data_IF_730215029125
#
_entry.id   IF_730215029125
#
_cell.length_a   1.000
_cell.length_b   1.000
_cell.length_c   1.000
_cell.angle_alpha   90.00
_cell.angle_beta   90.00
_cell.angle_gamma   90.00
#
_symmetry.space_group_name_H-M   'P 1'
#
loop_
_entity.id
_entity.type
_entity.pdbx_description
1 polymer ?
#
# COMPACT_ATOMS: atom_id res chain seq x y z
N UNK A 1 -21.85 -18.01 -12.46
CA UNK A 1 -21.73 -16.42 -12.13
C UNK A 1 -20.30 -16.14 -13.04
N UNK A 2 -19.57 -15.19 -14.07
CA UNK A 2 -18.22 -14.93 -14.75
C UNK A 2 -17.21 -14.53 -13.63
N UNK A 3 -16.37 -15.19 -13.68
CA UNK A 3 -15.10 -15.33 -12.49
C UNK A 3 -14.60 -14.06 -12.91
N UNK A 4 -14.11 -13.55 -12.13
CA UNK A 4 -13.45 -11.55 -12.98
C UNK A 4 -12.39 -12.36 -13.08
N UNK A 5 -11.37 -11.73 -14.31
CA UNK A 5 -10.16 -12.51 -14.55
C UNK A 5 -9.18 -12.07 -13.53
N UNK A 6 -9.56 -11.06 -12.70
CA UNK A 6 -8.38 -10.30 -11.88
C UNK A 6 -8.81 -10.27 -10.23
N UNK A 7 -8.46 -11.12 -9.29
CA UNK A 7 -8.74 -11.05 -7.74
C UNK A 7 -8.13 -9.72 -6.79
N UNK A 8 -7.83 -9.35 -7.43
CA UNK A 8 -7.13 -7.25 -6.99
C UNK A 8 -6.92 -6.63 -7.98
N UNK A 9 -7.16 -5.66 -7.56
CA UNK A 9 -7.05 -4.21 -9.06
C UNK A 9 -6.21 -3.15 -7.77
N UNK A 10 -4.95 -2.62 -8.26
CA UNK A 10 -4.60 -1.90 -7.32
C UNK A 10 -4.19 -0.89 -8.34
N UNK A 11 -4.91 0.69 -7.76
CA UNK A 11 -4.64 2.01 -8.04
C UNK A 11 -3.72 2.83 -7.30
N UNK A 12 -2.71 3.56 -8.01
CA UNK A 12 -2.05 4.78 -7.72
C UNK A 12 -1.14 5.34 -8.23
N UNK A 13 0.26 5.75 -7.55
CA UNK A 13 1.10 6.21 -8.56
C UNK A 13 2.43 5.31 -8.81
N UNK A 14 2.66 5.26 -10.01
CA UNK A 14 3.50 5.20 -11.11
C UNK A 14 4.84 5.89 -10.64
N UNK A 15 6.35 5.63 -10.54
CA UNK A 15 6.91 6.60 -10.33
C UNK A 15 8.52 6.29 -10.99
N UNK A 16 9.20 7.13 -11.19
CA UNK A 16 10.67 7.26 -11.56
C UNK A 16 11.49 8.37 -10.00
N UNK A 17 11.74 7.35 -9.21
CA UNK A 17 12.32 7.52 -7.51
C UNK A 17 14.02 8.04 -7.82
N UNK A 18 14.16 9.05 -7.35
CA UNK A 18 15.50 9.21 -6.83
C UNK A 18 15.99 9.29 -5.68
N UNK A 19 16.42 8.15 -4.72
CA UNK A 19 16.77 8.30 -3.19
C UNK A 19 17.92 8.35 -2.79
N UNK A 20 18.36 9.22 -1.75
CA UNK A 20 19.63 9.33 -0.78
C UNK A 20 19.11 8.36 0.16
N UNK A 21 20.52 7.59 1.03
CA UNK A 21 19.89 7.12 2.80
C UNK A 21 21.70 7.78 2.98
N UNK A 22 21.80 8.05 3.86
CA UNK A 22 23.10 8.11 4.77
C UNK A 22 24.27 7.15 4.23
N UNK A 23 23.93 5.88 3.89
CA UNK A 23 25.06 4.87 3.01
C UNK A 23 25.20 4.95 1.43
N UNK A 24 24.10 5.12 0.98
CA UNK A 24 24.16 5.57 -0.51
C UNK A 24 23.40 6.17 -1.21
N UNK A 25 23.05 6.40 -2.32
CA UNK A 25 22.20 7.06 -3.34
C UNK A 25 22.05 6.19 -4.85
N UNK A 26 20.84 6.34 -5.26
CA UNK A 26 20.70 5.53 -6.47
C UNK A 26 19.16 6.30 -6.91
N UNK A 27 19.06 6.09 -8.21
CA UNK A 27 18.57 7.22 -9.36
C UNK A 27 17.88 6.60 -10.01
N UNK A 28 16.86 6.92 -10.75
CA UNK A 28 15.62 5.98 -11.92
C UNK A 28 15.09 4.80 -11.58
N UNK A 29 14.92 4.82 -10.42
CA UNK A 29 14.39 3.32 -9.44
C UNK A 29 12.76 3.61 -9.86
N UNK A 30 12.20 2.40 -10.03
CA UNK A 30 10.87 1.98 -9.85
C UNK A 30 10.26 2.42 -8.07
N UNK A 31 9.35 3.41 -8.77
CA UNK A 31 8.63 3.98 -7.33
C UNK A 31 7.59 4.27 -7.77
N UNK A 32 6.46 4.81 -6.83
CA UNK A 32 5.04 4.90 -6.87
C UNK A 32 4.42 3.67 -5.50
N UNK A 33 3.38 4.36 -5.36
CA UNK A 33 3.36 3.32 -4.50
C UNK A 33 2.44 2.22 -4.98
N UNK A 34 1.45 2.79 -6.03
CA UNK A 34 0.84 1.40 -6.79
C UNK A 34 2.10 0.53 -6.98
N UNK A 35 3.22 0.64 -7.81
CA UNK A 35 4.32 -0.51 -8.00
C UNK A 35 5.04 -1.07 -7.02
N UNK A 36 5.17 -0.52 -5.82
CA UNK A 36 5.30 -1.59 -4.65
C UNK A 36 4.32 -2.30 -4.12
N UNK A 37 2.94 -1.63 -4.58
CA UNK A 37 1.85 -2.48 -3.78
C UNK A 37 1.12 -3.48 -4.89
N UNK A 38 1.36 -3.39 -5.95
CA UNK A 38 1.44 -4.63 -7.06
C UNK A 38 2.15 -5.78 -7.19
N UNK A 39 3.35 -5.29 -6.84
CA UNK A 39 4.39 -5.86 -6.85
C UNK A 39 4.49 -7.29 -5.76
N UNK A 40 4.50 -6.82 -4.28
CA UNK A 40 3.97 -7.07 -3.13
C UNK A 40 3.14 -8.29 -3.29
N UNK A 41 1.85 -7.57 -3.76
CA UNK A 41 0.61 -8.23 -3.89
C UNK A 41 0.22 -9.91 -4.70
N UNK A 42 1.51 -9.34 -5.74
CA UNK A 42 1.77 -10.59 -6.73
C UNK A 42 2.67 -12.45 -6.06
N UNK A 43 3.11 -11.99 -4.96
CA UNK A 43 3.51 -12.98 -4.53
C UNK A 43 2.54 -13.95 -4.01
N UNK A 44 1.60 -13.54 -4.01
CA UNK A 44 0.00 -14.23 -3.19
C UNK A 44 -1.03 -14.13 -4.23
N UNK A 45 -1.16 -13.33 -4.60
CA UNK A 45 -2.53 -13.07 -5.90
C UNK A 45 -1.98 -13.30 -7.44
N UNK A 46 -2.33 -13.70 -8.32
CA UNK A 46 -1.82 -13.60 -9.89
C UNK A 46 -3.25 -13.40 -10.83
N UNK A 47 -3.31 -13.04 -11.50
CA UNK A 47 -2.38 -11.43 -12.32
C UNK A 47 -3.30 -10.16 -11.04
N UNK A 48 -2.24 -9.26 -11.03
CA UNK A 48 -2.37 -8.18 -10.16
C UNK A 48 -2.75 -7.06 -10.93
N UNK A 49 -3.79 -6.37 -11.57
CA UNK A 49 -3.86 -5.33 -12.67
C UNK A 49 -4.09 -4.19 -11.47
N UNK A 50 -2.84 -3.39 -12.53
CA UNK A 50 -2.58 -2.20 -11.90
C UNK A 50 -3.11 -1.11 -12.42
N UNK A 51 -3.58 -0.25 -11.95
CA UNK A 51 -3.91 1.15 -12.52
C UNK A 51 -3.24 2.51 -12.45
N UNK A 52 -2.80 2.90 -13.18
CA UNK A 52 -1.94 4.20 -12.79
C UNK A 52 -1.18 4.72 -14.23
N UNK A 53 -0.72 5.96 -14.25
CA UNK A 53 -0.19 6.95 -15.64
C UNK A 53 1.11 6.76 -15.43
N UNK A 54 1.32 6.64 -16.81
CA UNK A 54 3.32 7.03 -17.13
C UNK A 54 3.59 7.81 -18.03
N UNK A 55 4.44 8.62 -18.26
CA UNK A 55 5.19 9.56 -18.88
C UNK A 55 5.66 8.66 -20.00
N UNK A 56 6.23 9.52 -21.39
CA UNK A 56 6.80 8.78 -22.18
C UNK A 56 8.32 8.41 -22.12
N UNK A 57 9.24 9.01 -20.88
CA UNK A 57 10.41 9.11 -20.02
C UNK A 57 10.35 7.60 -19.37
N UNK A 58 9.25 6.48 -19.01
CA UNK A 58 9.33 5.45 -17.96
C UNK A 58 10.61 4.47 -18.83
N UNK A 59 10.83 4.44 -17.89
CA UNK A 59 11.96 2.97 -18.12
C UNK A 59 11.59 1.78 -19.02
N UNK A 60 11.40 0.93 -19.69
CA UNK A 60 11.01 0.00 -20.22
C UNK A 60 11.14 -1.09 -18.88
N UNK A 61 12.32 -1.29 -18.60
CA UNK A 61 12.31 -2.92 -18.30
C UNK A 61 11.72 -2.69 -16.73
N UNK A 62 11.09 -1.35 -16.03
CA UNK A 62 10.83 -1.47 -14.79
C UNK A 62 8.56 -2.38 -15.15
N UNK A 63 8.62 -2.47 -16.40
CA UNK A 63 7.34 -2.57 -16.79
C UNK A 63 7.47 -3.83 -17.02
N UNK A 64 8.55 -4.39 -18.15
CA UNK A 64 8.87 -5.41 -18.05
C UNK A 64 9.03 -6.72 -16.86
N UNK A 65 9.48 -6.23 -16.16
CA UNK A 65 9.59 -6.35 -14.60
C UNK A 65 8.58 -6.75 -14.05
N UNK A 66 7.52 -5.83 -13.86
CA UNK A 66 6.27 -6.29 -13.57
C UNK A 66 5.15 -7.44 -14.23
N UNK A 67 4.93 -6.95 -15.24
CA UNK A 67 4.81 -7.80 -16.36
C UNK A 67 4.85 -9.33 -16.07
N UNK A 68 6.53 -9.84 -15.86
CA UNK A 68 7.17 -10.89 -15.82
C UNK A 68 6.71 -11.67 -13.93
N UNK A 69 6.00 -10.68 -13.48
CA UNK A 69 6.08 -11.02 -11.51
C UNK A 69 4.81 -10.97 -12.07
N UNK A 70 3.90 -11.15 -12.90
CA UNK A 70 2.51 -11.50 -12.58
C UNK A 70 1.28 -10.20 -12.57
N UNK A 71 2.24 -9.04 -12.98
CA UNK A 71 1.38 -7.61 -12.69
C UNK A 71 0.62 -7.29 -14.33
N UNK A 72 -0.68 -7.28 -14.26
CA UNK A 72 -1.10 -7.11 -15.64
C UNK A 72 -1.26 -5.20 -15.65
N UNK A 73 -0.65 -4.49 -16.71
CA UNK A 73 -0.58 -3.45 -16.91
C UNK A 73 -1.63 -2.62 -17.85
N UNK A 74 -2.26 -3.42 -18.47
CA UNK A 74 -3.50 -3.04 -19.02
C UNK A 74 -4.25 -1.61 -18.65
N UNK A 75 -4.20 -1.31 -17.54
CA UNK A 75 -5.07 -0.22 -16.71
C UNK A 75 -3.83 0.40 -16.67
N UNK A 76 -2.47 0.70 -16.84
CA UNK A 76 -1.74 1.73 -16.99
C UNK A 76 -1.71 2.37 -18.13
N UNK A 77 -1.75 3.77 -18.03
CA UNK A 77 -2.37 4.78 -18.96
C UNK A 77 -0.54 5.22 -19.66
N UNK A 78 -0.76 5.63 -20.63
CA UNK A 78 0.67 6.26 -21.54
C UNK A 78 0.34 7.35 -21.53
N UNK A 79 1.27 8.74 -21.46
CA UNK A 79 1.11 10.27 -21.78
C UNK A 79 2.42 10.27 -22.30
N UNK A 80 2.26 11.78 -23.31
CA UNK A 80 2.98 12.48 -23.94
C UNK A 80 4.36 13.44 -22.72
N UNK A 81 3.66 13.69 -21.74
CA UNK A 81 4.44 14.01 -20.60
C UNK A 81 5.27 13.77 -20.00
N UNK A 82 6.20 13.88 -18.94
CA UNK A 82 6.78 13.35 -18.12
C UNK A 82 5.95 12.25 -16.78
N UNK A 83 6.79 11.21 -16.76
CA UNK A 83 6.55 10.22 -15.94
C UNK A 83 6.06 11.28 -14.36
N UNK A 84 5.89 10.83 -13.11
CA UNK A 84 5.95 11.28 -11.69
C UNK A 84 7.26 11.04 -11.45
N UNK A 85 7.93 12.11 -10.68
CA UNK A 85 8.82 11.74 -10.25
C UNK A 85 9.11 12.45 -8.85
N UNK A 86 9.45 11.28 -7.70
CA UNK A 86 9.68 11.88 -6.22
C UNK A 86 11.65 11.74 -6.02
N UNK A 87 12.06 12.37 -5.60
CA UNK A 87 13.71 12.72 -5.02
C UNK A 87 13.70 13.35 -3.68
N UNK A 88 14.44 12.34 -2.82
CA UNK A 88 14.48 12.26 -1.36
C UNK A 88 15.88 12.08 -0.59
N UNK A 89 15.86 12.56 0.56
CA UNK A 89 16.95 12.04 1.22
C UNK A 89 16.61 11.29 2.79
N UNK A 90 17.01 10.88 3.20
CA UNK A 90 16.32 9.54 4.46
C UNK A 90 17.48 9.96 5.34
N UNK A 91 17.17 10.40 6.46
CA UNK A 91 18.00 11.29 7.75
C UNK A 91 18.99 9.46 8.74
N UNK A 92 19.60 10.00 9.28
CA UNK A 92 20.77 8.89 9.93
C UNK A 92 19.59 7.70 10.74
N UNK A 93 18.52 8.19 10.91
CA UNK A 93 17.06 7.12 12.05
C UNK A 93 16.32 6.40 10.56
N UNK A 94 16.58 6.43 9.30
CA UNK A 94 15.95 5.68 8.08
C UNK A 94 14.33 5.93 8.74
N UNK A 95 13.65 6.81 9.60
CA UNK A 95 12.06 6.79 9.69
C UNK A 95 12.01 8.24 9.21
N UNK A 96 12.58 9.46 9.49
CA UNK A 96 12.90 10.47 8.50
C UNK A 96 13.19 10.96 7.46
N UNK A 97 12.87 11.80 6.46
CA UNK A 97 12.71 11.92 5.44
C UNK A 97 12.52 13.16 4.85
N UNK A 98 13.69 13.78 3.73
CA UNK A 98 13.25 15.31 3.22
C UNK A 98 13.49 15.10 1.96
N UNK A 99 12.28 15.73 1.57
CA UNK A 99 11.46 15.65 0.13
C UNK A 99 12.70 16.54 -0.23
N UNK A 100 13.59 16.62 -1.31
CA UNK A 100 13.75 17.51 -2.68
C UNK A 100 13.27 18.10 -3.30
N UNK A 101 12.60 17.31 -4.17
CA UNK A 101 11.92 17.42 -5.58
C UNK A 101 10.28 16.61 -5.68
N UNK A 102 9.64 16.86 -6.06
CA UNK A 102 7.75 16.39 -6.69
C UNK A 102 7.95 17.14 -8.12
N UNK A 103 8.09 16.54 -9.27
CA UNK A 103 7.51 16.12 -10.40
C UNK A 103 5.66 15.53 -10.82
N UNK A 104 4.80 16.72 -10.39
CA UNK A 104 3.74 16.07 -10.14
C UNK A 104 3.32 15.44 -12.00
N UNK A 105 3.96 16.26 -13.28
CA UNK A 105 4.06 15.94 -14.22
C UNK A 105 2.47 15.68 -14.63
N UNK A 106 2.67 14.03 -15.19
CA UNK A 106 1.61 12.96 -15.65
C UNK A 106 0.21 13.59 -14.93
N UNK A 107 0.72 13.33 -13.54
CA UNK A 107 -0.35 13.08 -12.18
C UNK A 107 -1.35 14.78 -12.22
N UNK A 108 -0.59 15.71 -12.51
CA UNK A 108 -1.52 17.21 -12.50
C UNK A 108 -3.09 17.02 -13.18
N UNK A 109 -3.26 16.48 -14.26
CA UNK A 109 -4.19 16.23 -14.95
C UNK A 109 -4.90 14.86 -14.99
N UNK A 110 -4.49 14.00 -14.22
CA UNK A 110 -4.81 12.48 -14.52
C UNK A 110 -6.52 12.26 -14.07
N UNK A 111 -6.87 11.86 -15.07
CA UNK A 111 -8.23 11.20 -14.57
C UNK A 111 -8.17 9.85 -15.01
N UNK A 112 -8.61 8.90 -13.42
CA UNK A 112 -8.61 7.69 -13.66
C UNK A 112 -9.92 6.51 -14.09
N UNK A 113 -8.91 5.76 -15.02
CA UNK A 113 -9.80 4.77 -16.18
C UNK A 113 -9.37 3.34 -15.62
N UNK A 114 -10.66 2.65 -14.88
CA UNK A 114 -10.48 1.52 -14.76
C UNK A 114 -10.66 0.44 -15.63
N UNK A 115 -10.04 -0.39 -16.47
CA UNK A 115 -10.59 -1.22 -17.44
C UNK A 115 -11.80 -2.02 -16.63
N UNK A 116 -12.78 -2.38 -17.73
CA UNK A 116 -14.08 -3.04 -17.08
C UNK A 116 -13.73 -4.41 -16.27
N UNK A 117 -13.21 -5.45 -17.00
CA UNK A 117 -12.36 -6.28 -16.37
C UNK A 117 -12.15 -6.39 -14.70
N UNK A 118 -10.82 -4.95 -14.57
CA UNK A 118 -10.26 -4.54 -13.40
C UNK A 118 -11.51 -3.99 -12.48
N UNK A 119 -12.41 -3.41 -12.73
CA UNK A 119 -13.41 -3.25 -11.74
C UNK A 119 -14.64 -3.83 -11.60
N UNK A 120 -14.18 -5.22 -11.68
CA UNK A 120 -14.91 -5.97 -11.39
C UNK A 120 -14.10 -6.54 -10.21
N UNK A 121 -13.01 -6.81 -9.78
CA UNK A 121 -12.14 -7.21 -8.66
C UNK A 121 -12.95 -7.21 -7.20
N UNK A 122 -12.78 -8.53 -6.41
CA UNK A 122 -13.05 -8.16 -5.71
C UNK A 122 -12.66 -7.48 -4.49
N UNK A 123 -11.31 -7.51 -4.45
CA UNK A 123 -10.54 -6.64 -3.62
C UNK A 123 -10.53 -5.22 -4.27
N UNK A 124 -10.34 -4.41 -4.02
CA UNK A 124 -10.18 -3.01 -4.69
C UNK A 124 -8.66 -2.24 -3.23
N UNK A 125 -7.84 -2.16 -4.13
CA UNK A 125 -6.40 -1.35 -3.07
C UNK A 125 -6.44 0.37 -3.52
N UNK A 126 -6.83 1.30 -3.01
CA UNK A 126 -6.87 2.44 -3.87
C UNK A 126 -5.09 2.87 -2.88
N UNK A 127 -3.95 2.97 -3.16
CA UNK A 127 -2.94 3.34 -2.82
C UNK A 127 -2.62 4.77 -2.64
N UNK A 128 -1.33 5.59 -2.47
CA UNK A 128 -1.46 6.87 -2.64
C UNK A 128 -1.59 7.32 -3.84
N UNK A 129 -2.40 7.86 -3.33
CA UNK A 129 -3.03 9.28 -4.79
C UNK A 129 -4.11 10.32 -4.52
N UNK A 130 -4.26 11.14 -5.15
CA UNK A 130 -5.07 12.47 -4.86
C UNK A 130 -6.76 11.44 -4.14
N UNK A 131 -7.19 11.73 -3.25
CA UNK A 131 -8.53 11.77 -3.25
C UNK A 131 -9.51 11.90 -3.89
N UNK A 132 -9.44 12.49 -4.89
CA UNK A 132 -9.90 12.52 -6.26
C UNK A 132 -10.50 11.41 -6.99
N UNK A 133 -9.12 11.16 -7.20
CA UNK A 133 -8.29 10.27 -8.17
C UNK A 133 -9.01 8.68 -6.83
N UNK A 134 -9.08 8.55 -6.08
CA UNK A 134 -9.30 7.41 -5.13
C UNK A 134 -11.27 7.37 -5.40
N UNK A 135 -11.75 8.79 -5.26
CA UNK A 135 -12.98 8.50 -5.40
C UNK A 135 -13.02 7.78 -6.79
N UNK A 136 -12.94 8.49 -8.18
CA UNK A 136 -12.89 8.60 -9.10
C UNK A 136 -12.41 6.53 -9.85
N UNK A 137 -11.64 6.20 -9.23
CA UNK A 137 -11.19 4.94 -9.01
C UNK A 137 -12.66 3.91 -8.41
N UNK A 138 -12.73 4.34 -7.08
CA UNK A 138 -14.22 3.41 -6.79
C UNK A 138 -15.21 3.41 -7.35
N UNK A 139 -15.47 4.63 -8.16
CA UNK A 139 -17.09 4.94 -8.44
C UNK A 139 -16.93 3.89 -9.89
N UNK A 140 -15.96 3.52 -10.59
CA UNK A 140 -15.53 2.55 -11.84
C UNK A 140 -15.34 1.19 -11.36
N UNK A 141 -14.95 1.01 -9.59
CA UNK A 141 -15.06 -0.35 -9.51
C UNK A 141 -16.34 -0.91 -8.95
N UNK A 142 -17.24 -0.90 -9.62
CA UNK A 142 -18.69 -1.31 -9.40
C UNK A 142 -18.96 -3.04 -9.44
N UNK A 143 -17.99 -4.09 -9.22
CA UNK A 143 -18.05 -5.52 -9.25
C UNK A 143 -18.94 -6.64 -8.17
N UNK A 144 -20.21 -5.60 -8.46
CA UNK A 144 -21.37 -6.36 -7.93
C UNK A 144 -21.60 -7.24 -6.30
N UNK A 145 -21.37 -6.10 -5.71
CA UNK A 145 -22.14 -6.55 -4.38
C UNK A 145 -21.27 -6.63 -2.60
N UNK A 146 -20.02 -7.47 -3.28
CA UNK A 146 -19.44 -8.04 -1.50
C UNK A 146 -17.46 -7.65 -2.23
N UNK A 147 -17.02 -6.33 -2.51
CA UNK A 147 -16.16 -5.87 -2.53
C UNK A 147 -15.32 -5.25 -1.14
N UNK A 148 -14.33 -5.45 -1.16
CA UNK A 148 -13.53 -5.10 -0.35
C UNK A 148 -12.07 -4.22 -0.17
N UNK A 149 -12.53 -2.77 0.14
CA UNK A 149 -12.01 -1.74 -0.31
C UNK A 149 -10.70 -1.35 0.46
N UNK A 150 -9.58 -1.56 0.41
CA UNK A 150 -8.28 -0.97 1.08
C UNK A 150 -7.76 0.57 0.54
N UNK A 151 -8.04 1.15 1.67
CA UNK A 151 -6.66 2.59 0.82
C UNK A 151 -5.94 2.98 2.42
N UNK A 152 -4.69 3.45 1.64
CA UNK A 152 -3.68 4.00 2.53
C UNK A 152 -3.52 5.88 2.06
N UNK A 153 -2.98 7.03 2.58
CA UNK A 153 -3.09 7.96 2.11
C UNK A 153 -1.52 8.71 2.34
N UNK A 154 -1.14 9.82 2.06
CA UNK A 154 0.21 10.45 3.23
C UNK A 154 -0.13 11.67 3.39
N UNK A 155 0.65 12.33 4.55
CA UNK A 155 0.85 13.68 4.53
C UNK A 155 0.00 14.57 4.07
N UNK A 156 0.66 15.10 2.88
CA UNK A 156 0.38 15.79 1.98
C UNK A 156 -1.61 16.07 1.83
N UNK A 157 -2.25 15.12 2.04
CA UNK A 157 -3.65 14.74 1.50
C UNK A 157 -4.32 14.98 2.43
N UNK A 158 -3.55 14.54 4.15
CA UNK A 158 -4.37 15.33 5.45
C UNK A 158 -3.81 16.61 5.35
N UNK A 159 -3.04 17.30 4.53
CA UNK A 159 -2.85 18.93 4.68
C UNK A 159 -3.82 19.45 3.88
N UNK A 160 -3.60 18.78 2.68
CA UNK A 160 -4.71 19.84 1.67
C UNK A 160 -5.57 19.90 0.68
N UNK A 161 -5.65 18.08 1.04
CA UNK A 161 -7.00 17.80 0.70
C UNK A 161 -7.90 16.85 2.16
N UNK A 162 -8.07 17.60 2.97
CA UNK A 162 -8.54 17.13 4.45
C UNK A 162 -10.59 16.60 4.37
N UNK A 163 -11.25 17.23 3.23
CA UNK A 163 -12.15 17.52 3.27
C UNK A 163 -12.73 16.05 2.06
N UNK A 164 -11.60 16.12 1.48
CA UNK A 164 -11.95 15.18 0.12
C UNK A 164 -11.26 13.63 0.80
N UNK A 165 -10.74 13.83 1.86
CA UNK A 165 -9.92 12.67 2.30
C UNK A 165 -11.08 11.72 3.37
N UNK A 166 -12.00 12.95 3.90
CA UNK A 166 -13.44 12.04 4.77
C UNK A 166 -14.47 11.97 3.71
N UNK A 167 -14.69 12.42 2.38
CA UNK A 167 -15.44 11.62 1.51
C UNK A 167 -15.07 10.19 1.51
N UNK A 168 -13.71 9.59 1.70
CA UNK A 168 -13.15 8.76 1.34
C UNK A 168 -13.08 7.73 1.91
N UNK A 169 -13.22 8.03 3.25
CA UNK A 169 -13.22 7.06 4.67
C UNK A 169 -14.46 6.21 4.94
N UNK A 170 -15.87 6.85 4.44
CA UNK A 170 -16.65 6.29 4.61
C UNK A 170 -16.83 4.89 3.60
N UNK A 171 -15.96 5.07 2.47
CA UNK A 171 -15.99 4.44 1.41
C UNK A 171 -15.42 3.30 1.44
N UNK A 172 -14.48 3.28 2.89
CA UNK A 172 -13.30 1.72 2.94
C UNK A 172 -13.81 0.50 3.83
N UNK A 173 -13.28 -0.62 3.84
CA UNK A 173 -13.68 -1.18 4.64
C UNK A 173 -12.35 -1.29 5.43
N UNK A 174 -11.15 -0.95 5.18
CA UNK A 174 -10.08 -0.99 5.88
C UNK A 174 -8.70 0.08 5.43
N UNK A 175 -8.68 0.76 6.16
CA UNK A 175 -7.59 1.80 6.00
C UNK A 175 -6.50 2.21 6.91
N UNK A 176 -5.34 2.18 5.89
CA UNK A 176 -3.57 2.01 6.04
C UNK A 176 -2.85 3.40 6.29
N UNK A 177 -2.54 3.39 7.46
CA UNK A 177 -1.53 5.13 7.73
C UNK A 177 0.01 4.82 8.59
N UNK A 178 0.75 5.50 8.18
CA UNK A 178 1.56 5.67 9.04
C UNK A 178 0.91 6.11 10.64
N UNK A 179 1.94 6.22 11.95
CA UNK A 179 1.49 7.17 12.98
C UNK A 179 1.66 8.35 12.78
N UNK A 180 2.37 9.03 12.06
CA UNK A 180 2.23 10.44 12.10
C UNK A 180 0.83 10.77 11.18
N UNK A 181 0.83 9.85 10.04
CA UNK A 181 -0.38 10.29 9.10
C UNK A 181 -1.73 10.09 10.61
N UNK A 182 -2.14 9.13 11.40
CA UNK A 182 -2.72 8.84 12.21
C UNK A 182 -3.05 10.16 12.93
N UNK A 183 -1.65 10.70 13.95
CA UNK A 183 -1.86 11.75 14.49
C UNK A 183 -2.50 12.85 14.32
N UNK A 184 -1.93 13.26 13.39
CA UNK A 184 -2.70 14.10 12.24
C UNK A 184 -3.97 14.08 11.91
N UNK A 185 -4.92 13.12 11.54
CA UNK A 185 -5.86 12.81 11.01
C UNK A 185 -6.80 12.78 12.11
N UNK A 186 -6.43 12.68 13.13
CA UNK A 186 -7.17 12.09 14.35
C UNK A 186 -7.16 13.22 15.23
N UNK A 187 -6.25 14.27 15.10
CA UNK A 187 -5.82 15.14 15.90
C UNK A 187 -5.41 14.86 17.81
N UNK A 188 -4.62 13.64 17.66
CA UNK A 188 -4.26 12.86 19.09
C UNK A 188 -2.85 12.40 18.89
N UNK A 189 -2.45 13.05 20.52
CA UNK A 189 -0.61 12.05 19.94
C UNK A 189 -0.77 10.73 20.82
N UNK A 190 -2.28 10.44 21.15
CA UNK A 190 -2.35 9.02 21.74
C UNK A 190 -2.64 7.90 20.42
N UNK A 191 -2.40 7.17 19.93
CA UNK A 191 -2.20 6.05 18.59
C UNK A 191 -3.37 5.44 19.23
N UNK A 192 -3.74 4.82 20.30
CA UNK A 192 -5.00 3.84 20.64
C UNK A 192 -6.00 5.24 20.36
N UNK A 193 -6.03 6.15 21.11
CA UNK A 193 -7.30 6.98 20.93
C UNK A 193 -7.20 7.12 19.31
N UNK A 194 -6.13 7.51 18.67
CA UNK A 194 -6.22 7.74 17.31
C UNK A 194 -6.87 6.56 16.72
N UNK A 195 -6.35 5.18 16.60
CA UNK A 195 -7.37 4.33 15.62
C UNK A 195 -8.80 3.92 15.97
N UNK A 196 -9.31 4.45 17.43
CA UNK A 196 -10.54 4.51 17.61
C UNK A 196 -11.37 5.54 16.87
N UNK A 197 -10.50 6.58 16.98
CA UNK A 197 -11.16 7.48 16.32
C UNK A 197 -11.59 7.87 14.66
N UNK A 198 -10.37 7.33 14.00
CA UNK A 198 -10.15 6.98 12.67
C UNK A 198 -11.45 5.67 12.64
N UNK A 199 -11.39 4.53 13.10
CA UNK A 199 -12.79 3.86 13.01
C UNK A 199 -13.94 4.55 12.95
N UNK A 200 -14.34 4.91 13.22
CA UNK A 200 -15.37 6.25 13.94
C UNK A 200 -15.94 7.27 12.80
N UNK A 201 -14.59 7.39 12.05
CA UNK A 201 -14.86 8.14 10.81
C UNK A 201 -15.49 7.51 9.88
N UNK A 202 -15.95 5.99 9.84
CA UNK A 202 -15.78 5.27 8.47
C UNK A 202 -15.36 3.72 8.14
N UNK A 203 -14.05 3.59 8.23
CA UNK A 203 -13.70 2.18 7.59
C UNK A 203 -14.35 1.41 9.18
N UNK A 204 -14.24 -0.21 8.81
CA UNK A 204 -14.59 -1.38 9.56
C UNK A 204 -12.97 -1.33 10.12
N UNK A 205 -11.87 -1.55 9.65
CA UNK A 205 -11.02 -1.67 10.50
C UNK A 205 -9.44 -0.11 9.96
N UNK A 206 -8.82 -0.38 10.83
CA UNK A 206 -7.77 0.89 10.81
C UNK A 206 -6.77 0.06 10.90
N UNK A 207 -5.28 0.15 10.38
CA UNK A 207 -3.84 -0.66 10.73
C UNK A 207 -3.16 0.82 10.81
N UNK A 208 -2.09 1.09 11.46
CA UNK A 208 -1.45 2.29 12.20
C UNK A 208 0.01 1.41 12.18
N UNK A 209 0.49 1.85 10.98
CA UNK A 209 2.35 1.18 10.89
C UNK A 209 3.09 2.15 11.71
N UNK A 210 4.12 1.55 12.32
CA UNK A 210 4.56 2.08 13.71
C UNK A 210 6.03 1.82 13.39
N UNK A 211 6.35 1.66 12.05
CA UNK A 211 8.12 1.62 11.32
C UNK A 211 8.47 0.53 11.73
N UNK A 212 9.70 0.88 12.31
CA UNK A 212 10.64 -0.20 13.38
C UNK A 212 10.23 -1.10 14.42
N UNK A 213 8.45 -0.58 14.73
CA UNK A 213 8.13 -1.22 16.40
C UNK A 213 6.84 -1.61 15.44
N UNK A 214 6.67 -2.04 14.57
CA UNK A 214 5.23 -3.31 13.87
C UNK A 214 4.57 -2.44 13.59
N UNK A 215 2.73 -3.25 13.84
CA UNK A 215 1.51 -2.10 13.60
C UNK A 215 0.85 -2.75 14.90
N UNK A 216 -0.34 -1.82 14.57
CA UNK A 216 -1.99 -1.99 15.39
C UNK A 216 -2.90 -1.98 14.50
N UNK A 217 -4.00 -2.96 14.53
CA UNK A 217 -5.17 -3.33 13.90
C UNK A 217 -6.19 -3.00 15.01
N UNK A 218 -7.44 -2.22 14.44
CA UNK A 218 -8.18 -1.23 14.91
C UNK A 218 -9.46 -2.25 14.40
N UNK A 219 -10.19 -2.96 15.40
CA UNK A 219 -11.43 -3.84 14.76
C UNK A 219 -12.76 -3.27 14.59
N UNK A 220 -13.73 -2.61 14.40
CA UNK A 220 -15.39 -2.76 14.77
C UNK A 220 -15.46 -3.63 15.13
N UNK A 221 -16.35 -3.83 15.87
CA UNK A 221 -17.03 -5.41 16.63
C UNK A 221 -18.44 -5.14 16.41
N UNK A 222 -18.73 -5.89 15.41
CA UNK A 222 -20.26 -6.44 15.23
C UNK A 222 -21.36 -6.22 16.61
N UNK A 223 -22.09 -5.52 16.82
CA UNK A 223 -23.02 -5.63 17.68
C UNK A 223 -22.57 -4.96 19.69
N UNK A 224 -21.31 -4.84 19.16
CA UNK A 224 -20.44 -4.20 20.70
C UNK A 224 -20.73 -2.79 21.04
N UNK A 225 -20.62 -2.25 19.89
CA UNK A 225 -20.04 -0.91 19.54
C UNK A 225 -18.52 -0.24 20.21
N UNK A 226 -17.97 -1.61 20.41
CA UNK A 226 -16.99 -1.60 21.24
C UNK A 226 -15.42 -1.77 19.98
N UNK A 227 -13.97 -1.55 19.60
CA UNK A 227 -13.17 -1.64 19.11
C UNK A 227 -12.14 -2.68 19.79
N UNK A 228 -12.12 -3.34 18.86
CA UNK A 228 -10.91 -4.63 18.84
C UNK A 228 -9.40 -4.11 18.38
N UNK A 229 -8.36 -4.16 19.39
CA UNK A 229 -7.14 -3.94 19.18
C UNK A 229 -6.07 -5.26 19.05
N UNK A 230 -5.45 -5.51 17.95
CA UNK A 230 -4.25 -6.00 18.04
C UNK A 230 -3.08 -5.26 17.68
N UNK A 231 -1.99 -6.12 18.06
CA UNK A 231 -0.89 -5.16 17.89
C UNK A 231 0.62 -6.49 17.53
N UNK A 232 1.49 -5.96 16.75
CA UNK A 232 2.52 -7.14 16.09
C UNK A 232 3.70 -6.38 16.35
N UNK A 233 5.14 -7.03 16.68
CA UNK A 233 6.21 -6.24 16.22
C UNK A 233 6.57 -6.05 14.71
N UNK A 234 7.56 -5.35 14.49
CA UNK A 234 8.21 -5.41 13.46
C UNK A 234 9.40 -6.56 13.16
N UNK A 235 9.72 -7.24 11.82
CA UNK A 235 10.36 -8.02 12.05
C UNK A 235 12.15 -7.08 12.17
N UNK A 236 12.81 -7.65 13.10
CA UNK A 236 13.98 -6.79 13.53
C UNK A 236 15.26 -6.69 11.92
N UNK A 237 15.36 -5.53 11.93
CA UNK A 237 16.62 -5.56 10.49
C UNK A 237 17.41 -4.86 11.11
N UNK A 238 19.26 -5.68 10.85
CA UNK A 238 20.30 -4.92 11.79
C UNK A 238 20.53 -3.73 10.43
N UNK A 239 20.29 -4.16 9.19
CA UNK A 239 20.54 -2.59 7.99
C UNK A 239 19.23 -2.32 7.66
N UNK A 240 19.17 -0.98 7.38
CA UNK A 240 18.32 -0.49 6.16
C UNK A 240 18.99 -0.12 5.32
N UNK A 241 18.76 -0.50 3.76
CA UNK A 241 19.30 0.31 2.87
C UNK A 241 18.31 1.67 2.14
N UNK A 242 16.74 1.47 2.15
CA UNK A 242 15.98 1.72 1.70
C UNK A 242 15.05 1.48 2.12
N UNK A 243 14.11 2.37 3.19
CA UNK A 243 12.70 2.27 3.52
C UNK A 243 11.74 2.88 2.83
N UNK A 244 12.01 3.23 1.61
CA UNK A 244 11.20 3.18 0.29
C UNK A 244 9.65 2.41 -0.35
N UNK A 245 8.75 2.88 -0.46
CA UNK A 245 7.79 1.56 -0.55
C UNK A 245 7.32 0.96 0.61
N UNK A 246 8.03 0.60 2.13
CA UNK A 246 7.84 -0.39 2.35
C UNK A 246 6.52 -0.55 3.12
N UNK A 247 6.02 0.63 3.33
CA UNK A 247 4.17 1.23 3.54
C UNK A 247 3.53 0.56 2.55
N UNK A 248 3.88 0.63 1.33
CA UNK A 248 3.07 0.56 0.14
C UNK A 248 3.22 -1.09 -0.03
N UNK A 249 4.58 -1.60 0.28
CA UNK A 249 4.81 -3.27 0.21
C UNK A 249 3.63 -4.06 1.26
N UNK A 250 3.75 -3.22 2.47
CA UNK A 250 2.93 -3.73 3.62
C UNK A 250 1.10 -3.39 3.40
N UNK A 251 0.55 -2.57 2.41
CA UNK A 251 -0.18 -2.57 2.24
C UNK A 251 -0.96 -3.42 0.87
N UNK A 252 0.29 -4.03 -0.25
CA UNK A 252 -0.34 -4.85 -1.53
C UNK A 252 -0.14 -6.42 -0.79
N UNK A 253 1.32 -6.27 -0.12
CA UNK A 253 1.33 -7.99 0.48
C UNK A 253 0.03 -7.96 1.17
N UNK A 254 -0.18 -7.64 2.22
CA UNK A 254 -1.83 -7.55 3.38
C UNK A 254 -2.83 -7.96 2.10
N UNK A 255 -3.40 -7.06 1.21
CA UNK A 255 -4.16 -7.27 0.37
C UNK A 255 -4.20 -8.65 -0.35
N UNK A 256 -3.02 -8.51 -1.09
CA UNK A 256 -2.74 -9.60 -1.95
C UNK A 256 -3.08 -11.50 -1.20
N UNK A 257 -2.50 -11.00 0.04
CA UNK A 257 -3.04 -12.34 1.17
C UNK A 257 -4.47 -12.89 1.46
N UNK A 258 -5.25 -11.57 1.50
CA UNK A 258 -6.35 -11.74 1.74
C UNK A 258 -6.96 -12.19 0.58
N UNK A 259 -6.71 -11.95 -0.78
CA UNK A 259 -7.05 -12.23 -1.94
C UNK A 259 -7.04 -13.70 -2.21
N UNK A 260 -5.84 -14.27 -1.22
CA UNK A 260 -5.24 -15.74 -2.24
C UNK A 260 -5.84 -16.55 -0.83
N UNK A 261 -6.38 -16.46 0.46
CA UNK A 261 -6.19 -16.99 1.86
C UNK A 261 -7.58 -17.14 2.42
N UNK A 262 -8.39 -15.86 2.23
CA UNK A 262 -9.19 -15.98 3.16
C UNK A 262 -10.72 -15.48 2.05
N UNK A 263 -11.68 -15.57 2.72
CA UNK A 263 -13.15 -15.24 1.81
C UNK A 263 -13.62 -14.41 2.79
N UNK A 264 -14.22 -13.00 1.74
CA UNK A 264 -15.10 -11.86 2.70
C UNK A 264 -16.01 -12.47 2.78
N UNK A 265 -16.67 -12.07 4.17
CA UNK A 265 -16.25 -10.60 4.22
C UNK A 265 -14.52 -10.83 5.73
N UNK A 266 -13.82 -10.10 5.46
CA UNK A 266 -12.62 -10.35 5.98
C UNK A 266 -13.16 -9.64 7.49
N UNK A 267 -12.46 -11.08 8.55
CA UNK A 267 -12.29 -10.42 9.36
C UNK A 267 -11.79 -9.80 10.40
N UNK A 268 -11.56 -9.68 11.74
CA UNK A 268 -10.76 -9.05 12.55
C UNK A 268 -9.17 -10.28 12.60
N UNK A 269 -9.79 -11.73 12.67
CA UNK A 269 -8.78 -12.69 12.73
C UNK A 269 -7.80 -12.75 11.76
N UNK A 270 -8.92 -13.04 10.14
CA UNK A 270 -8.43 -12.72 8.90
C UNK A 270 -6.65 -11.61 8.46
N UNK A 271 -6.91 -10.62 9.35
CA UNK A 271 -7.21 -9.11 8.64
C UNK A 271 -5.54 -9.34 10.16
N UNK A 272 -5.57 -9.78 11.35
CA UNK A 272 -4.63 -9.98 11.90
C UNK A 272 -3.36 -10.94 11.26
N UNK A 273 -3.59 -12.02 10.58
CA UNK A 273 -2.62 -13.14 9.21
C UNK A 273 -2.07 -11.93 8.48
N UNK A 274 -3.35 -10.88 7.83
CA UNK A 274 -2.73 -10.39 6.82
C UNK A 274 -1.76 -9.13 6.90
N UNK A 275 -1.83 -8.97 8.08
CA UNK A 275 -0.72 -7.76 8.74
C UNK A 275 0.42 -8.22 8.55
N UNK A 276 0.72 -9.60 9.54
CA UNK A 276 1.81 -10.33 9.87
C UNK A 276 2.81 -10.49 8.01
N UNK A 277 1.81 -11.04 7.38
CA UNK A 277 3.06 -10.83 5.89
C UNK A 277 2.69 -9.35 5.34
N UNK A 278 1.85 -8.53 5.73
CA UNK A 278 2.59 -7.43 4.99
C UNK A 278 3.60 -6.39 6.20
N UNK A 279 4.08 -6.96 7.47
CA UNK A 279 4.99 -6.62 7.74
C UNK A 279 6.41 -7.21 7.63
N UNK A 280 6.24 -8.34 7.02
CA UNK A 280 7.78 -9.40 6.74
C UNK A 280 8.02 -8.72 5.05
N UNK A 281 6.59 -8.85 4.52
CA UNK A 281 6.88 -8.49 3.08
C UNK A 281 7.46 -7.14 3.41
N UNK A 282 7.08 -5.63 3.82
CA UNK A 282 7.90 -4.71 4.44
C UNK A 282 9.27 -4.62 4.61
N UNK A 283 9.71 -5.69 5.47
CA UNK A 283 10.79 -5.85 6.13
C UNK A 283 11.98 -6.29 4.66
N UNK A 284 11.50 -7.02 4.17
CA UNK A 284 12.01 -7.13 2.43
C UNK A 284 12.51 -5.89 2.01
N UNK A 285 11.39 -5.30 2.11
CA UNK A 285 11.48 -3.80 0.83
C UNK A 285 12.62 -3.19 1.28
N UNK A 286 12.78 -3.22 2.94
CA UNK A 286 13.99 -2.37 3.31
C UNK A 286 15.15 -2.36 3.15
N UNK A 287 15.70 -4.18 2.76
CA UNK A 287 16.59 -4.67 2.45
C UNK A 287 18.08 -4.25 1.30
N UNK A 288 17.03 -3.38 0.42
CA UNK A 288 17.79 -2.54 -0.66
C UNK A 288 16.80 -1.85 -1.75
N UNK A 289 18.02 -0.55 -1.85
CA UNK A 289 16.93 0.34 -3.11
C UNK A 289 16.00 -0.36 -3.82
N UNK A 290 14.69 0.76 -3.49
CA UNK A 290 13.49 0.11 -4.51
C UNK A 290 13.24 -1.19 -4.61
N UNK A 291 12.36 -1.78 -5.79
CA UNK A 291 12.11 -3.25 -5.79
C UNK A 291 12.78 -4.05 -6.15
N UNK A 292 13.97 -3.87 -5.53
CA UNK A 292 15.14 -4.83 -6.02
C UNK A 292 15.37 -6.20 -5.24
N UNK A 293 14.72 -6.22 -4.24
CA UNK A 293 14.94 -6.80 -2.85
C UNK A 293 13.34 -8.03 -3.08
N UNK A 294 12.50 -7.10 -3.70
CA UNK A 294 11.35 -8.03 -4.03
C UNK A 294 11.73 -8.72 -5.04
N UNK A 295 12.05 -8.40 -6.11
CA UNK A 295 12.33 -8.72 -7.46
C UNK A 295 13.08 -10.27 -7.43
N UNK A 296 13.92 -10.15 -6.35
CA UNK A 296 14.45 -11.53 -5.84
C UNK A 296 14.41 -12.50 -4.94
N UNK A 297 13.45 -11.87 -4.49
CA UNK A 297 12.71 -12.72 -3.52
C UNK A 297 11.95 -13.87 -3.28
N UNK A 298 12.44 -15.01 -2.60
CA UNK A 298 11.34 -16.14 -3.28
C UNK A 298 10.17 -16.24 -1.82
N UNK A 299 9.47 -17.64 -2.47
CA UNK A 299 8.34 -17.69 -1.45
C UNK A 299 8.98 -18.49 -0.24
N UNK A 300 9.92 -19.26 -0.70
CA UNK A 300 11.08 -20.11 0.79
C UNK A 300 11.27 -19.26 1.62
N UNK A 301 12.02 -18.19 0.94
CA UNK A 301 12.30 -16.93 2.03
C UNK A 301 11.31 -15.98 2.79
N UNK A 302 10.51 -15.88 2.02
CA UNK A 302 9.18 -15.79 2.31
C UNK A 302 8.49 -16.33 3.92
N UNK A 303 8.40 -17.57 3.27
CA UNK A 303 7.72 -18.57 4.69
C UNK A 303 8.83 -18.99 5.41
N UNK A 304 10.56 -18.65 5.39
CA UNK A 304 10.86 -19.22 6.23
C UNK A 304 11.46 -17.95 7.87
N UNK A 305 11.14 -16.34 6.60
CA UNK A 305 11.30 -15.66 8.20
C UNK A 305 9.95 -15.40 8.44
N UNK A 306 8.34 -15.74 8.01
CA UNK A 306 7.29 -15.58 8.83
C UNK A 306 7.72 -16.78 9.84
N UNK A 307 7.88 -17.91 9.33
CA UNK A 307 8.25 -19.04 10.80
C UNK A 307 9.37 -18.45 11.91
N UNK A 308 10.17 -17.96 11.19
CA UNK A 308 11.21 -16.89 12.07
C UNK A 308 10.56 -16.28 13.00
N UNK A 309 9.59 -15.11 12.48
CA UNK A 309 8.71 -14.55 13.31
C UNK A 309 7.83 -15.01 14.31
N UNK A 310 7.10 -16.33 13.92
CA UNK A 310 6.18 -16.86 14.63
C UNK A 310 6.87 -17.73 16.03
N UNK A 311 8.60 -17.71 16.02
CA UNK A 311 9.46 -18.52 16.86
C UNK A 311 9.28 -17.23 18.19
N UNK A 312 9.75 -16.31 17.16
CA UNK A 312 10.28 -15.12 18.01
C UNK A 312 9.55 -14.32 18.91
N UNK A 313 7.74 -14.62 18.56
CA UNK A 313 6.70 -13.75 18.78
C UNK A 313 6.10 -14.53 19.71
N UNK A 314 6.34 -16.12 19.60
CA UNK A 314 5.26 -16.87 20.45
C UNK A 314 5.57 -16.35 22.38
N UNK A 315 4.83 -16.88 22.89
CA UNK A 315 5.49 -16.97 24.69
C UNK A 315 4.45 -18.20 25.15
#
# INVERSE_FOLDING_TARGET
MSQTPYPIVIGGTVAIDHVKTPSAEASHLLGGSASYAALAASFFSSPVSLIGIIGHDFPAEHLEMLERKGVCLEGVERSENESFTWSGEYHDNMNERTTHRVGLNVLESWKVQVPKASGQAPIVVLANMSPDNQLEMLEQCNGGGNRFVVADTMDLWIEIANERLHEVLPRLDLFVLNEGEARDLAGTSNLVQAGRLLVDKGPQHVVIKLGEFGAMLFSKKANEGSVELFRIPAWPLETVADPTGAGDSFLGAMAGYLSAHEQAPYDHTALRQAIIYGSMMASFTCEAFSTRRLESLTKEELSQRIEAFRKATSW
#
